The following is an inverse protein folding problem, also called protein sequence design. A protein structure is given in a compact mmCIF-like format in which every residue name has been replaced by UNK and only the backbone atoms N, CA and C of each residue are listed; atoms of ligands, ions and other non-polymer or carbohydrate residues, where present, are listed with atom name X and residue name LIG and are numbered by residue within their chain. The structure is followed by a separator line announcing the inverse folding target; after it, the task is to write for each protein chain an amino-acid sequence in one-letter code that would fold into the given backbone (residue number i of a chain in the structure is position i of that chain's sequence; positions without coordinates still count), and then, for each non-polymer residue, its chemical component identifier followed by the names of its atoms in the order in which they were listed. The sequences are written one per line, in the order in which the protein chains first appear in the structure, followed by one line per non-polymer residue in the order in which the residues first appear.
data_IF_717819726888
#
_entry.id   IF_717819726888
#
_cell.length_a   1.000
_cell.length_b   1.000
_cell.length_c   1.000
_cell.angle_alpha   90.00
_cell.angle_beta   90.00
_cell.angle_gamma   90.00
#
_symmetry.space_group_name_H-M   'P 1'
#
loop_
_entity.id
_entity.type
_entity.pdbx_description
1 polymer ?
#
# COMPACT_ATOMS: atom_id res chain seq x y z
N UNK A 1 14.22 -4.99 11.91
CA UNK A 1 13.66 -6.33 11.01
C UNK A 1 12.89 -5.46 9.90
N UNK A 2 12.91 -4.21 9.70
CA UNK A 2 12.26 -3.61 8.35
C UNK A 2 12.30 -3.43 7.03
N UNK A 3 13.67 -3.34 6.54
CA UNK A 3 13.95 -2.71 5.35
C UNK A 3 13.93 -3.54 4.48
N UNK A 4 14.36 -5.00 4.40
CA UNK A 4 14.38 -6.17 3.62
C UNK A 4 13.35 -6.95 3.32
N UNK A 5 12.59 -7.26 4.43
CA UNK A 5 10.90 -7.40 3.89
C UNK A 5 10.02 -6.17 3.03
N UNK A 6 10.42 -5.34 3.47
CA UNK A 6 9.50 -4.36 2.13
C UNK A 6 10.18 -4.27 1.22
N UNK A 7 11.42 -4.32 0.84
CA UNK A 7 11.70 -4.15 -0.43
C UNK A 7 11.57 -5.78 -1.31
N UNK A 8 11.67 -6.97 -0.42
CA UNK A 8 11.08 -7.97 -0.52
C UNK A 8 9.26 -8.46 -1.27
N UNK A 9 8.59 -7.00 -0.64
CA UNK A 9 7.41 -6.94 -1.08
C UNK A 9 7.24 -6.52 -2.28
N UNK A 10 8.23 -5.44 -2.13
CA UNK A 10 7.86 -4.52 -4.10
C UNK A 10 8.54 -5.14 -4.49
N UNK A 11 9.79 -5.97 -4.68
CA UNK A 11 10.06 -7.12 -5.52
C UNK A 11 9.26 -8.30 -6.11
N UNK A 12 9.00 -9.18 -5.33
CA UNK A 12 8.20 -10.21 -5.45
C UNK A 12 6.85 -9.93 -5.70
N UNK A 13 6.44 -8.80 -5.47
CA UNK A 13 4.45 -8.73 -5.74
C UNK A 13 4.18 -7.78 -6.17
N UNK A 14 5.04 -6.42 -6.63
CA UNK A 14 4.56 -5.64 -7.48
C UNK A 14 5.49 -5.71 -8.50
N UNK A 15 6.76 -5.14 -8.48
CA UNK A 15 7.64 -5.65 -9.62
C UNK A 15 7.64 -6.82 -10.26
N UNK A 16 7.23 -7.96 -10.04
CA UNK A 16 7.10 -9.43 -10.68
C UNK A 16 5.62 -9.10 -11.18
N UNK A 17 4.76 -8.55 -11.25
CA UNK A 17 3.63 -8.01 -11.29
C UNK A 17 3.63 -7.06 -13.07
N UNK A 18 4.24 -6.63 -13.30
CA UNK A 18 5.11 -5.98 -14.47
C UNK A 18 4.27 -4.49 -14.56
N UNK A 19 4.15 -4.14 -13.11
CA UNK A 19 3.93 -2.70 -12.85
C UNK A 19 4.84 -1.70 -12.43
N UNK A 20 5.23 -1.49 -13.58
CA UNK A 20 6.58 -0.53 -13.80
C UNK A 20 6.78 0.93 -13.62
N UNK A 21 5.51 1.77 -12.80
CA UNK A 21 5.76 2.94 -12.10
C UNK A 21 6.53 2.87 -10.67
N UNK A 22 8.13 3.79 -11.12
CA UNK A 22 9.05 4.09 -9.83
C UNK A 22 8.48 4.79 -9.09
N UNK A 23 7.43 5.76 -9.15
CA UNK A 23 6.94 6.18 -8.04
C UNK A 23 5.79 5.34 -6.85
N UNK A 24 5.04 4.60 -7.42
CA UNK A 24 4.70 3.50 -6.92
C UNK A 24 5.21 2.56 -6.15
N UNK A 25 7.10 2.28 -6.33
CA UNK A 25 7.62 1.24 -5.82
C UNK A 25 8.26 2.34 -4.52
N UNK A 26 8.65 3.43 -4.63
CA UNK A 26 8.57 4.66 -3.91
C UNK A 26 7.75 4.16 -2.81
N UNK A 27 6.70 4.46 -3.25
CA UNK A 27 5.59 4.91 -2.02
C UNK A 27 5.71 3.21 -1.15
N UNK A 28 5.61 2.88 -1.79
CA UNK A 28 5.81 1.29 -1.03
C UNK A 28 6.85 1.09 -0.29
N UNK A 29 7.90 1.31 -0.91
CA UNK A 29 8.98 1.55 0.11
C UNK A 29 9.08 2.25 1.41
N UNK A 30 8.50 3.81 1.27
CA UNK A 30 8.47 4.62 1.91
C UNK A 30 7.25 4.93 2.87
N UNK A 31 6.14 3.44 2.76
CA UNK A 31 4.70 3.89 3.39
C UNK A 31 5.00 2.54 4.22
N UNK A 32 5.61 2.10 4.96
CA UNK A 32 5.75 1.07 5.95
C UNK A 32 4.52 0.34 6.11
N UNK A 33 3.62 -0.34 5.71
CA UNK A 33 2.17 -1.13 5.83
C UNK A 33 2.12 -1.55 7.40
N UNK A 34 3.42 -2.05 8.25
CA UNK A 34 3.22 -2.64 9.75
C UNK A 34 2.63 -1.10 10.79
N UNK A 35 2.43 -0.19 10.29
CA UNK A 35 1.88 1.11 10.71
C UNK A 35 0.26 0.68 10.97
N UNK A 36 0.12 0.20 9.61
CA UNK A 36 -1.64 -0.18 9.42
C UNK A 36 -2.02 -1.30 9.65
N UNK A 37 -1.68 -1.97 10.69
CA UNK A 37 -1.97 -3.61 11.16
C UNK A 37 -2.00 -3.38 12.43
N UNK A 38 -3.20 -4.02 13.32
CA UNK A 38 -3.09 -4.65 14.41
C UNK A 38 -1.96 -4.75 14.54
N UNK A 39 -1.56 -4.95 16.15
CA UNK A 39 -0.21 -5.22 17.06
C UNK A 39 0.55 -7.10 16.62
N UNK A 40 -0.76 -7.45 16.97
CA UNK A 40 -0.94 -9.14 16.78
C UNK A 40 -0.96 -9.61 15.27
N UNK A 41 -0.95 -8.93 14.21
CA UNK A 41 -0.43 -8.75 13.11
C UNK A 41 0.51 -8.39 12.05
N UNK A 42 0.94 -7.88 13.49
CA UNK A 42 2.43 -7.42 12.62
C UNK A 42 3.89 -8.28 11.97
N UNK A 43 3.50 -9.32 12.67
CA UNK A 43 4.48 -10.71 11.28
C UNK A 43 3.79 -11.01 10.17
N UNK A 44 2.49 -10.50 9.74
CA UNK A 44 1.65 -10.86 8.63
C UNK A 44 1.40 -9.61 7.63
N UNK A 45 1.96 -8.53 8.01
CA UNK A 45 1.84 -6.92 7.32
C UNK A 45 2.26 -6.79 6.05
N UNK A 46 3.72 -7.73 5.10
CA UNK A 46 3.98 -8.01 3.91
C UNK A 46 3.94 -8.49 3.37
N UNK A 47 3.09 -9.95 4.06
CA UNK A 47 2.66 -10.86 2.94
C UNK A 47 1.49 -10.67 1.93
N UNK A 48 1.09 -11.15 1.06
CA UNK A 48 0.42 -10.66 -0.32
C UNK A 48 -0.79 -11.40 0.24
N UNK A 49 -1.46 -11.01 1.14
CA UNK A 49 -3.11 -11.49 1.41
C UNK A 49 -3.07 -10.32 2.57
N UNK A 50 -4.89 -9.96 2.70
CA UNK A 50 -5.23 -9.23 3.58
C UNK A 50 -5.32 -9.83 4.83
N UNK A 51 -5.16 -8.40 5.76
CA UNK A 51 -5.39 -8.61 7.22
C UNK A 51 -6.22 -7.77 8.11
N UNK A 52 -6.86 -8.60 8.96
CA UNK A 52 -7.74 -7.78 9.65
C UNK A 52 -7.82 -6.55 10.64
N UNK A 53 -8.35 -5.72 10.36
CA UNK A 53 -7.69 -4.46 11.10
C UNK A 53 -9.42 -4.34 12.09
N UNK A 54 -9.93 -5.41 12.61
CA UNK A 54 -11.18 -4.70 13.45
C UNK A 54 -12.48 -4.72 12.43
N UNK A 55 -13.47 -4.38 13.44
CA UNK A 55 -15.02 -4.67 13.22
C UNK A 55 -15.26 -4.68 11.73
N UNK A 56 -14.97 -6.13 11.33
CA UNK A 56 -14.95 -7.08 10.23
C UNK A 56 -14.75 -6.21 8.82
N UNK A 57 -13.74 -5.42 9.25
CA UNK A 57 -12.81 -4.97 8.05
C UNK A 57 -11.64 -5.50 7.49
N UNK A 58 -11.09 -5.53 6.38
CA UNK A 58 -9.27 -5.50 6.25
C UNK A 58 -8.62 -5.13 5.37
N UNK A 59 -7.01 -4.72 5.69
CA UNK A 59 -6.53 -4.28 4.62
C UNK A 59 -5.83 -5.04 3.58
N UNK A 60 -6.36 -4.74 1.90
CA UNK A 60 -6.49 -5.13 1.07
C UNK A 60 -4.56 -5.63 0.80
N UNK A 61 -4.49 -6.96 -0.36
CA UNK A 61 -2.98 -6.98 -0.60
C UNK A 61 -2.68 -5.80 -1.29
N UNK A 62 -1.11 -5.89 -0.73
CA UNK A 62 -0.35 -5.30 -1.30
C UNK A 62 -0.57 -4.87 -2.57
N UNK A 63 -0.43 -6.29 -3.51
CA UNK A 63 -0.47 -6.25 -5.11
C UNK A 63 -1.50 -5.59 -5.54
N UNK A 64 -2.71 -6.09 -4.80
CA UNK A 64 -4.44 -5.48 -5.08
C UNK A 64 -3.62 -3.77 -5.51
N UNK A 65 -3.45 -3.21 -3.88
CA UNK A 65 -3.35 -1.97 -3.70
C UNK A 65 -2.82 -1.32 -4.95
N UNK A 66 -1.46 -1.87 -5.44
CA UNK A 66 -0.65 -1.35 -6.09
C UNK A 66 -0.97 -1.64 -7.44
N UNK A 67 -1.83 -2.43 -8.11
CA UNK A 67 -2.54 -2.25 -9.30
C UNK A 67 -3.55 -1.40 -9.17
N UNK A 68 -4.38 -1.16 -8.27
CA UNK A 68 -5.65 -0.17 -7.94
C UNK A 68 -4.92 1.50 -8.32
N UNK A 69 -3.56 1.29 -7.65
CA UNK A 69 -2.90 3.13 -8.04
C UNK A 69 -2.21 3.24 -9.21
N UNK A 70 -1.82 1.83 -9.70
CA UNK A 70 -1.20 2.20 -11.04
C UNK A 70 -2.35 2.14 -11.67
N UNK A 71 -3.14 1.56 -11.74
CA UNK A 71 -4.91 2.01 -12.96
C UNK A 71 -5.18 3.63 -12.80
N UNK A 72 -5.23 4.05 -11.70
CA UNK A 72 -5.43 5.40 -10.95
C UNK A 72 -4.83 6.46 -11.74
N UNK A 73 -3.59 6.12 -12.02
CA UNK A 73 -2.97 6.93 -12.79
C UNK A 73 -2.60 8.52 -12.09
N UNK A 74 -2.51 8.76 -10.92
CA UNK A 74 -2.73 9.34 -10.28
C UNK A 74 -1.24 10.20 -10.18
N UNK A 75 -1.45 11.55 -10.50
CA UNK A 75 -0.63 12.47 -10.90
C UNK A 75 -0.41 13.92 -9.65
N UNK A 76 0.72 14.51 -9.43
CA UNK A 76 0.82 15.68 -8.25
C UNK A 76 -0.55 16.46 -8.52
N UNK A 77 -0.80 16.80 -6.93
CA UNK A 77 -1.87 18.09 -7.44
C UNK A 77 -3.26 17.64 -7.82
N UNK A 78 -3.37 16.52 -7.94
CA UNK A 78 -5.23 15.52 -8.32
C UNK A 78 -5.73 15.48 -7.50
N UNK A 79 -7.14 15.93 -7.01
CA UNK A 79 -8.11 15.24 -5.93
C UNK A 79 -8.48 14.21 -6.05
N UNK A 80 -8.50 13.63 -5.08
CA UNK A 80 -8.69 12.10 -4.95
C UNK A 80 -9.51 12.42 -3.96
N UNK A 81 -10.91 11.29 -4.06
CA UNK A 81 -11.93 10.81 -3.26
C UNK A 81 -11.48 9.68 -2.92
N UNK A 82 -10.81 8.79 -1.37
CA UNK A 82 -10.89 7.64 -1.46
C UNK A 82 -12.08 7.02 -0.86
N UNK A 83 -12.95 6.12 -1.23
CA UNK A 83 -14.05 5.60 0.01
C UNK A 83 -13.94 4.61 0.55
N UNK A 84 -13.68 4.11 1.84
CA UNK A 84 -13.44 3.42 2.75
C UNK A 84 -12.31 3.36 3.07
N UNK A 85 -11.44 3.94 3.78
CA UNK A 85 -10.23 4.68 4.47
C UNK A 85 -9.76 3.38 5.12
N UNK A 86 -10.59 2.41 5.75
CA UNK A 86 -9.90 1.28 6.68
C UNK A 86 -9.17 1.49 7.58
N UNK A 87 -7.75 1.26 7.37
CA UNK A 87 -6.74 1.46 8.12
C UNK A 87 -6.00 2.71 8.19
N UNK A 88 -6.40 3.04 6.94
CA UNK A 88 -5.22 4.59 5.96
C UNK A 88 -4.22 4.45 5.14
N UNK A 89 -3.97 3.00 5.14
CA UNK A 89 -2.55 2.63 4.65
C UNK A 89 -3.12 3.19 2.39
N UNK A 90 -4.05 2.91 2.29
CA UNK A 90 -4.07 3.57 0.80
C UNK A 90 -3.81 4.86 0.67
N UNK A 91 -4.78 6.11 1.43
CA UNK A 91 -4.69 6.89 1.70
C UNK A 91 -3.02 7.72 1.75
N UNK A 92 -1.99 7.11 2.98
CA UNK A 92 -0.85 7.00 2.80
C UNK A 92 -0.04 7.38 1.80
N UNK A 93 -0.50 6.31 0.87
CA UNK A 93 0.08 5.94 -0.34
C UNK A 93 -0.11 6.99 -1.37
N UNK A 94 -1.50 7.61 -1.72
CA UNK A 94 -2.12 8.55 -2.03
C UNK A 94 -1.28 9.92 -2.12
N UNK A 95 -1.15 10.25 -0.83
CA UNK A 95 -0.69 11.46 -0.39
C UNK A 95 1.20 11.11 -0.65
N UNK A 96 1.56 9.97 -0.76
CA UNK A 96 3.31 9.47 -1.45
C UNK A 96 3.32 9.56 -2.59
N UNK A 97 2.02 9.77 -3.31
CA UNK A 97 1.64 9.69 -5.15
C UNK A 97 1.47 11.09 -5.20
N UNK A 98 1.10 12.27 -4.44
CA UNK A 98 0.89 13.65 -4.71
C UNK A 98 -0.22 14.21 -4.76
N UNK A 99 -1.37 12.87 -4.22
CA UNK A 99 -2.51 13.74 -4.71
C UNK A 99 -2.63 14.83 -3.03
N UNK A 100 -3.53 15.62 -3.30
CA UNK A 100 -3.94 16.82 -2.87
C UNK A 100 -5.38 16.62 -2.01
N UNK A 101 -5.11 16.53 -0.45
CA UNK A 101 -6.31 16.40 0.04
C UNK A 101 -7.78 17.44 -0.03
#
# INVERSE_FOLDING_TARGET
MSKKEIEFMVESQIKARGIGDERIHRAFLEVDRRFFVPEEYISKSYGDHPVSIGSGQTISQPAMVAEMLWEAQIKEGDKVLEVGSGSGYVLALLYKLGANP
#
